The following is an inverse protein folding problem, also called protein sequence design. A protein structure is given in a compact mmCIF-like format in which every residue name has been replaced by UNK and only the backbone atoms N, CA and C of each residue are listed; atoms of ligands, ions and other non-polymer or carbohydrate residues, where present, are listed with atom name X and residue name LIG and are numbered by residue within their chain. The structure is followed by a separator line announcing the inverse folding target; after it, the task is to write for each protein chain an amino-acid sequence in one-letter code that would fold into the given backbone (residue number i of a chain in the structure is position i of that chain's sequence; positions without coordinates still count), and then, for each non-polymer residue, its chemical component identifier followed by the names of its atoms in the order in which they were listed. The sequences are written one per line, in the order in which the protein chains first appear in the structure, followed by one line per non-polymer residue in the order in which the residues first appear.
data_IF_193677930873
#
_entry.id   IF_193677930873
#
_cell.length_a   1.000
_cell.length_b   1.000
_cell.length_c   1.000
_cell.angle_alpha   90.00
_cell.angle_beta   90.00
_cell.angle_gamma   90.00
#
_symmetry.space_group_name_H-M   'P 1'
#
loop_
_entity.id
_entity.type
_entity.pdbx_description
1 polymer ?
#
# COMPACT_ATOMS: atom_id res chain seq x y z
N UNK A 1 -24.26 -30.32 -4.57
CA UNK A 1 -23.69 -29.30 -5.93
C UNK A 1 -23.44 -28.15 -5.79
N UNK A 2 -25.01 -27.50 -5.24
CA UNK A 2 -24.58 -26.18 -5.02
C UNK A 2 -24.46 -25.51 -3.58
N UNK A 3 -24.22 -26.72 -2.60
CA UNK A 3 -23.76 -25.70 -1.40
C UNK A 3 -22.18 -25.55 -1.10
N UNK A 4 -21.45 -26.23 -1.88
CA UNK A 4 -19.70 -25.38 -2.47
C UNK A 4 -20.14 -24.23 -2.38
N UNK A 5 -20.63 -23.04 -3.50
CA UNK A 5 -20.97 -22.32 -4.26
C UNK A 5 -21.43 -21.54 -3.34
N UNK A 6 -22.15 -21.39 -2.47
CA UNK A 6 -22.44 -20.92 -1.53
C UNK A 6 -22.16 -20.51 -0.31
N UNK A 7 -20.50 -21.97 0.22
CA UNK A 7 -20.13 -21.90 1.01
C UNK A 7 -18.69 -20.96 0.74
N UNK A 8 -18.38 -20.62 -0.58
CA UNK A 8 -17.62 -20.05 -1.06
C UNK A 8 -17.61 -18.75 -1.07
N UNK A 9 -18.61 -18.16 -1.27
CA UNK A 9 -18.81 -16.82 -1.50
C UNK A 9 -19.14 -16.18 0.03
N UNK A 10 -19.54 -17.00 1.04
CA UNK A 10 -19.86 -16.17 2.75
C UNK A 10 -18.06 -16.59 2.76
N UNK A 11 -17.58 -17.45 2.19
CA UNK A 11 -15.73 -16.86 3.24
C UNK A 11 -15.54 -16.06 2.10
N UNK A 12 -15.60 -15.75 1.17
CA UNK A 12 -14.85 -14.69 0.53
C UNK A 12 -15.13 -12.96 1.03
N UNK A 13 -16.73 -13.17 1.58
CA UNK A 13 -17.44 -11.81 2.04
C UNK A 13 -16.60 -11.66 3.56
N UNK A 14 -16.74 -13.15 4.04
CA UNK A 14 -16.05 -13.32 5.45
C UNK A 14 -14.81 -12.71 5.48
N UNK A 15 -13.77 -13.01 5.09
CA UNK A 15 -12.38 -12.90 4.58
C UNK A 15 -12.13 -11.14 4.20
N UNK A 16 -13.01 -10.63 3.32
CA UNK A 16 -13.32 -9.25 2.84
C UNK A 16 -13.45 -8.06 3.72
N UNK A 17 -14.29 -9.09 4.63
CA UNK A 17 -14.65 -7.85 6.03
C UNK A 17 -13.28 -7.70 7.01
N UNK A 18 -12.54 -9.15 7.49
CA UNK A 18 -12.04 -9.01 8.46
C UNK A 18 -10.68 -8.25 8.00
N UNK A 19 -10.42 -7.91 6.55
CA UNK A 19 -9.25 -6.73 6.01
C UNK A 19 -9.68 -5.23 6.60
N UNK A 20 -11.21 -5.01 6.28
CA UNK A 20 -11.74 -3.87 6.97
C UNK A 20 -11.89 -2.98 8.33
N UNK A 21 -11.29 -4.25 9.22
CA UNK A 21 -11.21 -4.06 10.58
C UNK A 21 -10.01 -3.57 11.38
N UNK A 22 -8.34 -4.39 10.40
CA UNK A 22 -7.04 -4.52 10.59
C UNK A 22 -6.48 -2.71 10.10
N UNK A 23 -7.49 -1.79 8.95
CA UNK A 23 -7.42 -0.43 9.08
C UNK A 23 -7.55 1.08 10.04
N UNK A 24 -7.86 0.11 10.60
CA UNK A 24 -8.05 1.10 12.08
C UNK A 24 -7.07 0.84 13.13
N UNK A 25 -6.55 -0.45 13.20
CA UNK A 25 -5.08 -0.32 14.10
C UNK A 25 -3.96 0.39 13.43
N UNK A 26 -3.90 0.12 12.36
CA UNK A 26 -2.57 1.12 11.73
C UNK A 26 -2.81 2.60 11.63
N UNK A 27 -3.91 3.18 12.01
CA UNK A 27 -3.67 4.84 11.77
C UNK A 27 -3.83 5.32 12.94
N UNK A 28 -2.96 4.41 14.14
CA UNK A 28 -2.79 5.14 15.17
C UNK A 28 -1.14 5.38 15.63
N UNK A 29 0.32 5.24 14.59
CA UNK A 29 1.17 5.82 14.72
C UNK A 29 2.06 6.29 13.72
N UNK A 30 1.57 7.71 13.49
CA UNK A 30 3.53 8.40 12.30
C UNK A 30 2.89 9.39 11.97
N UNK A 31 3.36 10.51 12.81
CA UNK A 31 2.79 12.00 11.99
C UNK A 31 4.27 12.45 11.24
N UNK A 32 4.94 11.91 10.53
CA UNK A 32 5.96 12.07 9.79
C UNK A 32 5.81 11.30 8.47
N UNK A 33 5.00 10.45 7.54
CA UNK A 33 4.51 9.54 6.35
C UNK A 33 3.75 10.63 5.55
N UNK A 34 4.14 11.18 4.45
CA UNK A 34 3.54 11.44 3.45
C UNK A 34 2.56 12.33 3.70
N UNK A 35 2.42 13.62 3.32
CA UNK A 35 1.77 14.78 3.00
C UNK A 35 0.20 14.42 2.65
N UNK A 36 -0.70 15.44 3.16
CA UNK A 36 -2.19 14.86 3.36
C UNK A 36 -2.92 14.75 1.88
N UNK A 37 -2.11 15.18 0.88
CA UNK A 37 -2.53 14.61 -0.29
C UNK A 37 -3.40 13.59 -0.91
N UNK A 38 -2.21 12.45 -0.42
CA UNK A 38 -2.51 10.77 -0.57
C UNK A 38 -3.92 10.86 0.43
N UNK A 39 -3.94 11.08 1.73
CA UNK A 39 -5.29 10.64 2.31
C UNK A 39 -6.48 11.09 1.49
N UNK A 40 -6.60 12.64 0.96
CA UNK A 40 -7.55 12.52 0.25
C UNK A 40 -7.77 12.15 -1.50
N UNK A 41 -6.98 11.71 -2.03
CA UNK A 41 -6.98 10.68 -2.99
C UNK A 41 -7.43 9.25 -2.75
N UNK A 42 -7.34 8.59 -1.53
CA UNK A 42 -7.78 7.38 -1.14
C UNK A 42 -9.29 7.44 -0.91
N UNK A 43 -9.83 8.50 -0.43
CA UNK A 43 -11.49 8.26 0.19
C UNK A 43 -12.17 8.22 -1.03
N UNK A 44 -11.56 9.31 -1.92
CA UNK A 44 -12.35 9.78 -3.21
C UNK A 44 -12.18 8.58 -4.36
N UNK A 45 -10.69 7.37 -4.38
CA UNK A 45 -11.32 5.87 -4.75
C UNK A 45 -11.95 5.43 -4.54
N UNK A 46 -11.30 5.10 -2.84
CA UNK A 46 -12.83 4.02 -1.92
C UNK A 46 -14.32 4.47 -2.27
N UNK A 47 -14.78 5.56 -2.55
CA UNK A 47 -16.10 5.91 -2.78
C UNK A 47 -16.24 5.43 -4.26
N UNK A 48 -15.53 5.83 -5.20
CA UNK A 48 -15.15 5.15 -6.52
C UNK A 48 -15.69 4.07 -6.40
N UNK A 49 -15.37 3.31 -5.81
CA UNK A 49 -15.03 1.48 -6.05
C UNK A 49 -16.43 1.14 -4.78
N UNK A 50 -16.74 1.67 -4.08
CA UNK A 50 -18.39 1.13 -3.45
C UNK A 50 -19.38 2.16 -4.73
N UNK A 51 -19.47 2.68 -5.31
CA UNK A 51 -20.29 3.21 -5.94
C UNK A 51 -19.96 2.58 -7.56
N UNK A 52 -18.91 1.68 -7.72
CA UNK A 52 -18.66 0.80 -8.56
C UNK A 52 -19.13 -0.73 -8.82
N UNK A 53 -19.42 -1.05 -7.70
CA UNK A 53 -20.43 -2.02 -6.66
C UNK A 53 -21.88 -2.03 -6.42
N UNK A 54 -22.15 -0.74 -6.31
CA UNK A 54 -23.40 -0.61 -6.37
C UNK A 54 -24.35 -0.69 -7.36
N UNK A 55 -23.35 0.49 -9.03
CA UNK A 55 -23.91 -0.27 -10.09
C UNK A 55 -23.85 -1.20 -11.04
N UNK A 56 -22.97 -2.28 -10.03
CA UNK A 56 -22.62 -3.80 -10.74
C UNK A 56 -23.38 -4.57 -10.09
N UNK A 57 -24.19 -4.34 -8.93
CA UNK A 57 -25.43 -5.20 -8.63
C UNK A 57 -26.70 -4.50 -9.13
N UNK A 58 -26.52 -3.32 -9.25
CA UNK A 58 -27.76 -2.79 -10.02
C UNK A 58 -27.87 -3.55 -11.37
N UNK A 59 -26.79 -3.33 -12.04
CA UNK A 59 -26.97 -3.87 -13.77
C UNK A 59 -27.26 -4.84 -13.52
N UNK A 60 -26.48 -6.25 -12.73
CA UNK A 60 -26.96 -7.42 -12.48
C UNK A 60 -28.27 -8.05 -12.34
N UNK A 61 -29.48 -6.56 -11.65
CA UNK A 61 -31.13 -7.02 -11.57
C UNK A 61 -31.29 -6.95 -12.99
N UNK A 62 -31.04 -5.86 -13.76
CA UNK A 62 -31.44 -5.61 -14.96
C UNK A 62 -31.51 -6.33 -16.01
N UNK A 63 -30.03 -7.39 -15.96
CA UNK A 63 -30.19 -8.32 -16.56
C UNK A 63 -30.67 -9.28 -16.46
N UNK A 64 -30.83 -9.92 -15.05
CA UNK A 64 -31.72 -10.42 -14.18
C UNK A 64 -33.46 -10.63 -14.86
N UNK A 65 -33.65 -9.37 -14.64
CA UNK A 65 -35.14 -9.05 -15.12
C UNK A 65 -35.33 -9.24 -16.51
N UNK A 66 -34.54 -8.46 -17.38
CA UNK A 66 -34.07 -8.87 -18.59
C UNK A 66 -34.53 -10.00 -19.38
N UNK A 67 -33.81 -11.12 -18.93
CA UNK A 67 -33.59 -12.62 -18.84
C UNK A 67 -34.87 -13.47 -18.39
N UNK A 68 -36.09 -12.74 -17.60
CA UNK A 68 -37.13 -13.56 -16.82
C UNK A 68 -38.14 -12.71 -18.12
N UNK A 69 -37.87 -11.54 -18.54
CA UNK A 69 -39.35 -10.94 -19.44
C UNK A 69 -39.05 -11.19 -20.83
N UNK A 70 -39.79 -11.12 -21.65
CA UNK A 70 -39.46 -11.06 -22.88
C UNK A 70 -38.97 -9.65 -23.47
N UNK A 71 -37.70 -9.21 -22.94
CA UNK A 71 -36.78 -8.11 -23.48
C UNK A 71 -35.78 -8.72 -24.78
N UNK A 72 -36.37 -8.10 -25.74
CA UNK A 72 -35.01 -7.97 -27.03
C UNK A 72 -33.73 -8.52 -26.59
N UNK A 73 -33.66 -9.61 -27.58
CA UNK A 73 -31.97 -10.06 -27.45
C UNK A 73 -31.51 -8.69 -27.83
N UNK A 74 -31.49 -7.56 -28.66
CA UNK A 74 -30.16 -6.33 -28.61
C UNK A 74 -30.36 -5.72 -27.40
N UNK A 75 -31.58 -5.73 -26.60
CA UNK A 75 -31.34 -4.93 -25.73
C UNK A 75 -31.00 -5.95 -24.14
N UNK A 76 -30.73 -7.32 -24.18
CA UNK A 76 -30.53 -8.28 -23.36
C UNK A 76 -28.85 -7.79 -23.27
N UNK A 77 -28.35 -7.99 -24.78
CA UNK A 77 -26.78 -7.77 -25.05
C UNK A 77 -26.26 -6.28 -24.71
N UNK A 78 -26.88 -5.27 -24.71
CA UNK A 78 -26.51 -3.69 -24.37
C UNK A 78 -25.97 -3.87 -22.98
N UNK A 79 -26.88 -4.83 -22.24
CA UNK A 79 -27.11 -5.09 -20.61
C UNK A 79 -26.25 -5.66 -20.52
N UNK A 80 -25.75 -6.62 -20.79
CA UNK A 80 -24.57 -7.61 -21.08
C UNK A 80 -23.15 -6.75 -20.83
N UNK A 81 -23.23 -6.08 -22.15
CA UNK A 81 -22.38 -5.27 -22.94
C UNK A 81 -21.58 -4.19 -21.53
N UNK A 82 -22.63 -3.51 -21.17
CA UNK A 82 -22.55 -2.42 -19.62
C UNK A 82 -22.35 -3.09 -18.33
N UNK A 83 -22.56 -4.36 -18.05
CA UNK A 83 -22.17 -4.96 -16.83
C UNK A 83 -21.18 -5.36 -17.24
N UNK A 84 -20.36 -6.11 -18.04
CA UNK A 84 -18.82 -6.40 -18.71
C UNK A 84 -18.07 -5.05 -18.21
N UNK A 85 -18.39 -3.88 -18.73
CA UNK A 85 -17.75 -2.24 -18.82
C UNK A 85 -17.50 -2.17 -17.13
N UNK A 86 -18.67 -2.45 -16.19
CA UNK A 86 -18.42 -2.28 -15.03
C UNK A 86 -17.53 -3.07 -14.33
N UNK A 87 -17.61 -4.47 -14.79
CA UNK A 87 -16.88 -5.35 -14.04
C UNK A 87 -15.22 -5.39 -14.47
N UNK A 88 -14.82 -4.41 -15.65
CA UNK A 88 -13.69 -4.26 -15.94
C UNK A 88 -12.95 -3.26 -15.13
N UNK A 89 -13.86 -2.27 -14.65
CA UNK A 89 -13.48 -1.46 -14.10
C UNK A 89 -12.94 -1.64 -12.64
N UNK A 90 -14.31 -2.26 -11.69
CA UNK A 90 -14.06 -3.06 -11.07
C UNK A 90 -12.76 -3.50 -10.74
N UNK A 91 -11.93 -4.44 -11.53
CA UNK A 91 -11.15 -5.18 -11.90
C UNK A 91 -9.39 -4.32 -11.54
N UNK A 92 -10.01 -3.23 -12.40
CA UNK A 92 -9.18 -2.16 -12.48
C UNK A 92 -8.40 -1.50 -11.08
N UNK A 93 -9.61 -1.09 -10.77
CA UNK A 93 -9.44 -0.14 -9.68
C UNK A 93 -9.07 -1.27 -8.28
N UNK A 94 -9.21 -2.44 -8.53
CA UNK A 94 -9.17 -3.81 -7.42
C UNK A 94 -6.97 -3.75 -7.62
N UNK A 95 -6.88 -3.88 -8.64
CA UNK A 95 -5.33 -4.12 -9.03
C UNK A 95 -4.81 -2.70 -8.74
N UNK A 96 -4.81 -1.59 -9.09
CA UNK A 96 -4.56 -0.35 -8.83
C UNK A 96 -4.80 -0.34 -6.94
N UNK A 97 -5.66 -0.65 -5.89
CA UNK A 97 -5.69 -0.76 -4.62
C UNK A 97 -4.67 -2.02 -4.11
N UNK A 98 -4.16 -2.79 -5.03
CA UNK A 98 -3.26 -3.65 -4.57
C UNK A 98 -1.88 -2.97 -4.76
N UNK A 99 -1.59 -2.09 -6.08
CA UNK A 99 -0.43 -1.75 -6.15
C UNK A 99 -0.17 -0.79 -5.13
N UNK A 100 -0.82 0.08 -4.65
CA UNK A 100 -0.86 1.06 -3.58
C UNK A 100 -0.36 0.25 -2.58
N UNK A 101 -0.88 -0.90 -2.02
CA UNK A 101 -0.86 -1.53 -0.84
C UNK A 101 0.56 -2.06 -0.48
N UNK A 102 1.06 -2.45 -1.51
CA UNK A 102 2.17 -3.38 -2.18
C UNK A 102 3.72 -2.18 -1.95
N UNK A 103 3.15 -0.99 -2.32
CA UNK A 103 3.90 0.32 -2.25
C UNK A 103 4.33 1.17 -0.58
N UNK A 104 3.25 0.10 -0.11
CA UNK A 104 2.76 0.66 1.40
C UNK A 104 3.74 0.16 2.34
N UNK A 105 3.82 -1.63 2.02
CA UNK A 105 4.01 -2.38 2.36
C UNK A 105 5.69 -2.23 2.20
N UNK A 106 5.94 -2.09 1.40
CA UNK A 106 7.62 -1.76 0.89
C UNK A 106 7.97 -0.60 1.75
N UNK A 107 7.31 0.71 2.10
CA UNK A 107 7.67 1.23 2.71
C UNK A 107 7.72 1.47 4.04
N UNK A 108 7.15 0.54 4.91
CA UNK A 108 6.96 0.15 6.26
C UNK A 108 8.43 -0.50 6.22
N UNK A 109 8.34 -1.72 5.51
CA UNK A 109 10.04 -2.37 6.11
C UNK A 109 10.92 -1.58 5.74
N UNK A 110 11.31 -0.92 4.77
CA UNK A 110 12.45 0.14 4.58
C UNK A 110 12.50 0.60 5.85
N UNK A 111 11.42 1.59 6.40
CA UNK A 111 11.48 2.49 7.51
C UNK A 111 11.70 1.58 8.82
N UNK A 112 11.51 0.67 8.99
CA UNK A 112 11.85 -0.29 9.89
C UNK A 112 13.30 -0.79 9.68
N UNK A 113 13.48 -1.01 8.45
CA UNK A 113 14.97 -0.95 8.76
C UNK A 113 16.08 0.17 8.84
N UNK A 114 15.73 1.33 8.57
CA UNK A 114 16.08 2.17 9.15
C UNK A 114 16.33 2.60 10.56
N UNK A 115 15.06 1.96 11.27
CA UNK A 115 14.92 1.78 12.39
C UNK A 115 15.53 1.28 13.48
N UNK A 116 15.91 -0.16 13.04
CA UNK A 116 17.20 -0.89 14.03
C UNK A 116 18.83 -0.76 13.27
N UNK A 117 18.92 -0.11 11.95
CA UNK A 117 20.00 0.71 11.82
C UNK A 117 20.49 2.21 12.75
N UNK A 118 19.20 2.52 12.97
CA UNK A 118 19.79 4.25 13.85
C UNK A 118 20.07 3.09 15.20
N UNK A 119 19.11 2.52 15.73
CA UNK A 119 19.59 2.03 17.22
C UNK A 119 20.54 1.45 17.35
N UNK A 120 21.75 0.31 16.17
CA UNK A 120 22.63 0.12 15.80
C UNK A 120 23.95 1.10 16.05
N UNK A 121 23.47 1.94 14.99
CA UNK A 121 24.24 3.43 15.02
C UNK A 121 24.77 3.91 16.69
N UNK A 122 23.09 4.22 17.24
CA UNK A 122 23.58 4.78 18.51
C UNK A 122 24.61 3.73 19.74
N UNK A 123 24.31 2.22 19.47
CA UNK A 123 24.99 1.35 20.35
C UNK A 123 26.45 1.42 19.38
N UNK A 124 27.00 1.69 18.54
CA UNK A 124 27.95 1.60 17.79
C UNK A 124 28.57 3.04 18.46
N UNK A 125 28.22 4.36 18.70
CA UNK A 125 28.55 5.93 19.12
C UNK A 125 29.15 5.20 20.68
N UNK A 126 27.81 4.74 21.43
CA UNK A 126 28.11 4.42 23.01
C UNK A 126 29.55 3.43 22.91
N UNK A 127 29.70 2.51 21.82
CA UNK A 127 30.68 1.68 22.51
C UNK A 127 32.17 2.51 21.75
N UNK A 128 31.73 3.27 20.85
CA UNK A 128 33.03 4.39 20.54
C UNK A 128 33.58 5.14 21.66
N UNK A 129 32.56 5.65 22.20
CA UNK A 129 32.62 6.68 23.38
C UNK A 129 33.35 5.78 24.56
N UNK A 130 32.63 4.52 24.82
CA UNK A 130 33.22 3.81 26.12
C UNK A 130 35.05 3.13 25.85
N UNK A 131 35.48 3.19 24.28
CA UNK A 131 36.66 2.68 24.34
C UNK A 131 37.79 3.95 24.55
N UNK A 132 37.65 5.19 24.38
CA UNK A 132 37.61 6.43 24.15
C UNK A 132 38.01 6.76 25.47
N UNK A 133 37.22 6.42 26.88
CA UNK A 133 36.33 6.77 28.10
C UNK A 133 37.76 6.33 28.78
N UNK A 134 37.87 4.75 28.46
CA UNK A 134 38.92 3.95 28.81
C UNK A 134 40.15 3.71 28.42
N UNK A 135 40.38 4.74 27.67
CA UNK A 135 42.05 4.87 26.79
C UNK A 135 43.24 4.96 28.04
N UNK A 136 43.83 4.33 28.16
CA UNK A 136 45.04 4.98 29.22
C UNK A 136 45.86 6.13 27.97
N UNK A 137 47.21 6.72 28.69
CA UNK A 137 47.63 7.56 28.36
C UNK A 137 48.96 7.58 27.56
N UNK A 138 49.12 5.97 27.73
CA UNK A 138 49.53 5.45 26.51
C UNK A 138 48.80 4.22 25.69
N UNK A 139 48.24 4.94 24.61
CA UNK A 139 47.23 3.89 23.71
C UNK A 139 48.11 2.38 22.88
N UNK A 140 47.30 1.56 23.59
CA UNK A 140 47.99 0.24 23.32
C UNK A 140 47.90 0.00 21.57
N UNK A 141 48.00 -0.88 20.47
CA UNK A 141 47.61 -1.12 19.54
C UNK A 141 47.10 -1.81 19.06
N UNK A 142 46.01 -2.52 20.33
CA UNK A 142 44.80 -3.11 20.37
C UNK A 142 43.76 -2.46 20.68
N UNK A 143 43.87 -1.31 21.61
CA UNK A 143 43.08 0.22 21.81
C UNK A 143 43.02 0.91 20.61
N UNK A 144 44.12 1.24 19.35
CA UNK A 144 43.80 1.71 18.05
C UNK A 144 42.87 0.83 17.23
N UNK A 145 43.18 -0.46 18.07
CA UNK A 145 42.47 -1.76 16.38
C UNK A 145 40.85 -1.29 16.66
N UNK A 146 40.64 -1.66 17.78
CA UNK A 146 39.31 -1.59 18.33
C UNK A 146 38.56 -0.31 17.93
N UNK A 147 38.75 1.19 17.89
CA UNK A 147 38.78 2.37 17.81
C UNK A 147 38.67 2.27 15.87
N UNK A 148 39.35 1.56 15.30
CA UNK A 148 39.63 1.54 14.51
C UNK A 148 38.55 0.58 13.67
N UNK A 149 37.81 -0.39 13.98
CA UNK A 149 37.13 -0.90 14.10
C UNK A 149 35.70 -0.42 14.18
N UNK A 150 35.48 -0.34 15.19
CA UNK A 150 33.86 0.50 15.68
C UNK A 150 33.82 2.02 14.55
N UNK A 151 34.62 2.34 14.20
CA UNK A 151 34.27 3.62 12.98
C UNK A 151 34.12 2.94 11.88
N UNK A 152 34.77 2.32 11.52
CA UNK A 152 34.40 1.41 10.19
C UNK A 152 32.99 0.90 9.98
N UNK A 153 32.50 0.36 11.30
CA UNK A 153 31.35 -0.04 11.42
C UNK A 153 30.21 0.87 11.50
N UNK A 154 30.84 2.08 12.28
CA UNK A 154 29.88 3.62 12.12
C UNK A 154 29.36 3.58 10.28
N UNK A 155 30.96 4.00 9.83
CA UNK A 155 30.75 4.10 8.66
C UNK A 155 29.46 3.35 7.36
N UNK A 156 30.21 1.88 7.62
CA UNK A 156 29.14 0.98 6.79
C UNK A 156 27.66 1.43 7.25
N UNK A 157 27.67 1.57 8.65
CA UNK A 157 25.94 1.50 9.28
C UNK A 157 25.41 3.05 8.58
N UNK A 158 26.22 3.75 8.27
CA UNK A 158 25.71 4.86 7.93
C UNK A 158 25.46 4.84 6.24
N UNK A 159 26.50 4.28 5.54
CA UNK A 159 26.03 3.97 3.95
C UNK A 159 24.75 3.27 3.92
N UNK A 160 24.85 2.24 4.48
CA UNK A 160 23.58 1.47 4.72
C UNK A 160 22.33 2.42 5.08
N UNK A 161 22.04 2.66 5.75
CA UNK A 161 20.98 4.09 6.44
C UNK A 161 20.86 4.63 4.77
N UNK A 162 22.34 5.50 3.93
CA UNK A 162 21.83 6.27 2.83
C UNK A 162 21.54 5.51 1.87
N UNK A 163 21.89 4.37 1.40
CA UNK A 163 21.32 3.77 0.57
C UNK A 163 19.77 3.22 0.37
N UNK A 164 19.59 2.83 2.01
CA UNK A 164 17.96 2.83 2.34
C UNK A 164 16.95 3.83 1.78
N UNK A 165 17.66 4.67 2.39
CA UNK A 165 16.90 6.50 2.24
C UNK A 165 16.54 6.75 0.40
N UNK A 166 17.50 6.54 -0.12
CA UNK A 166 17.89 6.38 -1.95
C UNK A 166 16.74 5.30 -2.09
N UNK A 167 16.41 4.48 -2.10
CA UNK A 167 15.75 3.77 -2.35
C UNK A 167 14.65 3.86 -2.17
N UNK A 168 14.17 4.63 -0.91
CA UNK A 168 12.70 5.34 -0.43
C UNK A 168 12.61 6.42 -1.69
N UNK A 169 13.48 7.08 -1.47
CA UNK A 169 13.29 8.43 -2.63
C UNK A 169 12.89 7.88 -3.89
N UNK A 170 13.51 6.92 -4.33
CA UNK A 170 13.70 6.50 -5.86
C UNK A 170 12.40 5.61 -6.13
N UNK A 171 11.67 5.40 -4.91
CA UNK A 171 10.34 4.53 -5.69
C UNK A 171 9.09 5.62 -5.95
N UNK A 172 8.86 5.47 -7.58
CA UNK A 172 8.16 6.50 -8.36
C UNK A 172 6.42 6.63 -7.62
N UNK A 173 6.46 8.12 -7.52
CA UNK A 173 5.10 8.27 -7.50
C UNK A 173 4.02 7.81 -7.92
N UNK A 174 3.18 7.50 -7.44
CA UNK A 174 1.98 6.61 -8.40
C UNK A 174 1.31 7.92 -9.18
N UNK A 175 1.49 7.54 -10.58
CA UNK A 175 0.81 8.15 -11.64
C UNK A 175 -0.78 8.94 -11.25
N UNK A 176 -0.70 10.12 -11.14
CA UNK A 176 -1.94 10.96 -11.08
C UNK A 176 -2.69 10.79 -11.79
N UNK A 177 -4.00 10.47 -11.39
CA UNK A 177 -5.01 10.32 -12.36
C UNK A 177 -5.95 11.46 -12.73
N UNK A 178 -6.07 11.62 -13.80
CA UNK A 178 -7.02 13.45 -13.97
C UNK A 178 -8.48 12.71 -14.10
N UNK A 179 -9.61 12.16 -12.98
CA UNK A 179 -10.63 11.88 -13.26
C UNK A 179 -11.66 12.75 -14.00
N UNK A 180 -10.84 14.27 -14.34
CA UNK A 180 -12.13 15.22 -15.05
C UNK A 180 -12.70 14.94 -16.50
N UNK A 181 -11.91 13.95 -17.18
CA UNK A 181 -12.56 14.14 -18.86
C UNK A 181 -13.54 13.42 -19.07
N UNK A 182 -14.60 12.70 -18.06
CA UNK A 182 -15.74 12.18 -18.65
C UNK A 182 -17.36 12.58 -18.08
N UNK A 183 -17.27 13.80 -17.47
CA UNK A 183 -18.79 14.44 -17.58
C UNK A 183 -19.30 15.33 -18.91
N UNK A 184 -18.57 15.31 -19.81
CA UNK A 184 -19.39 15.71 -20.97
C UNK A 184 -19.57 15.26 -22.28
N UNK A 185 -20.86 14.36 -21.87
CA UNK A 185 -21.49 13.75 -23.02
C UNK A 185 -23.08 13.34 -22.95
N UNK A 186 -23.50 13.73 -21.90
CA UNK A 186 -25.06 13.39 -21.89
C UNK A 186 -25.47 14.66 -21.33
N UNK A 187 -25.07 15.94 -22.44
CA UNK A 187 -26.48 16.99 -22.03
C UNK A 187 -26.41 17.59 -24.10
N UNK A 188 -27.22 16.44 -24.95
CA UNK A 188 -28.10 17.09 -25.77
C UNK A 188 -29.42 15.77 -25.96
#
# INVERSE_FOLDING_TARGET
KNQFKIISIYLFVFIGLLFINMNQVIAMNNNNVGTSEHVYNSLEEYRNYQNLLVSQQTKAQEVINALEHQVSETEKKLLFDQLELIHQQIIITQQRHLDIQQQITINLILNNEITELENLHSSLMQEMTTIINNMPLYVSEEQINLLRNTQIRINQNQNNINTILEQIRNQSPMPRINLSRNRSSQRR
#
